data_IF_127330239155
#
_entry.id   IF_127330239155
#
_cell.length_a   1.000
_cell.length_b   1.000
_cell.length_c   1.000
_cell.angle_alpha   90.00
_cell.angle_beta   90.00
_cell.angle_gamma   90.00
#
_symmetry.space_group_name_H-M   'P 1'
#
loop_
_entity.id
_entity.type
_entity.pdbx_description
1 polymer ?
#
# COMPACT_ATOMS: atom_id res chain seq x y z
N UNK A 1 -7.90 -6.92 -1.63
CA UNK A 1 -6.03 -6.78 -2.27
C UNK A 1 -6.17 -6.88 -3.85
N UNK A 2 -5.14 -6.28 -4.69
CA UNK A 2 -4.86 -6.47 -6.22
C UNK A 2 -3.88 -6.40 -6.38
N UNK A 3 -2.78 -7.08 -5.94
CA UNK A 3 -1.36 -6.52 -6.27
C UNK A 3 -0.85 -7.96 -7.26
N UNK A 4 -1.91 -9.36 -7.66
CA UNK A 4 -1.72 -10.06 -8.57
C UNK A 4 -1.71 -9.81 -9.70
N UNK A 5 -1.98 -8.67 -9.93
CA UNK A 5 -2.26 -7.02 -11.26
C UNK A 5 -1.44 -6.36 -11.73
N UNK A 6 -0.38 -6.44 -10.23
CA UNK A 6 0.96 -5.94 -10.99
C UNK A 6 2.15 -6.54 -11.39
N UNK A 7 2.81 -5.57 -12.93
CA UNK A 7 3.67 -6.83 -13.31
C UNK A 7 5.43 -7.00 -12.63
N UNK A 8 6.06 -8.28 -12.46
CA UNK A 8 6.49 -8.24 -11.98
C UNK A 8 7.65 -7.16 -11.02
N UNK A 9 8.52 -6.51 -12.54
CA UNK A 9 9.43 -5.23 -11.53
C UNK A 9 8.69 -4.28 -10.98
N UNK A 10 7.33 -4.15 -11.16
CA UNK A 10 6.29 -3.70 -9.94
C UNK A 10 5.84 -3.91 -8.21
N UNK A 11 6.01 -5.37 -8.97
CA UNK A 11 6.02 -6.01 -7.51
C UNK A 11 6.70 -5.71 -6.10
N UNK A 12 7.99 -6.03 -6.82
CA UNK A 12 9.56 -5.65 -5.82
C UNK A 12 9.71 -4.19 -5.90
N UNK A 13 9.14 -3.24 -6.39
CA UNK A 13 8.84 -1.89 -6.40
C UNK A 13 7.75 -1.48 -5.41
N UNK A 14 6.79 -2.38 -5.02
CA UNK A 14 5.77 -2.18 -4.11
C UNK A 14 6.04 -2.69 -3.09
N UNK A 15 6.91 -3.57 -2.69
CA UNK A 15 7.32 -4.04 -1.62
C UNK A 15 8.55 -3.14 -0.78
N UNK A 16 9.45 -2.72 -1.54
CA UNK A 16 10.27 -1.45 -1.25
C UNK A 16 9.15 -0.13 -0.82
N UNK A 17 8.29 -0.02 -1.15
CA UNK A 17 7.57 1.00 -0.97
C UNK A 17 6.49 0.16 0.62
N UNK A 18 6.12 -0.31 0.46
CA UNK A 18 5.62 -1.09 1.77
C UNK A 18 6.79 -1.18 3.07
N UNK A 19 8.08 -1.15 3.21
CA UNK A 19 9.15 -1.46 3.76
C UNK A 19 9.31 0.19 4.42
N UNK A 20 9.11 1.29 3.32
CA UNK A 20 9.32 2.34 3.65
C UNK A 20 8.07 3.15 4.28
N UNK A 21 6.92 1.94 4.06
CA UNK A 21 5.64 2.50 4.94
C UNK A 21 5.66 2.00 6.17
N UNK A 22 6.12 0.89 6.54
CA UNK A 22 6.38 0.15 7.87
C UNK A 22 7.55 0.77 8.95
N UNK A 23 8.53 1.27 8.25
CA UNK A 23 9.42 2.17 8.84
C UNK A 23 8.96 3.50 8.89
N UNK A 24 7.52 4.03 8.83
CA UNK A 24 7.43 5.16 9.50
C UNK A 24 7.68 5.79 10.99
N UNK A 25 7.02 3.88 11.34
CA UNK A 25 7.47 4.33 12.96
C UNK A 25 9.03 3.87 13.98
N UNK A 26 9.64 3.35 12.70
CA UNK A 26 11.02 3.21 13.06
C UNK A 26 11.35 1.57 14.15
N UNK A 27 10.53 0.85 13.94
CA UNK A 27 10.30 -0.54 14.62
C UNK A 27 9.76 -1.63 13.84
N UNK A 28 10.58 -2.42 13.26
CA UNK A 28 9.88 -3.48 12.22
C UNK A 28 9.37 -4.74 13.23
N UNK A 29 7.98 -4.94 13.39
CA UNK A 29 7.38 -5.62 14.37
C UNK A 29 6.94 -7.21 13.52
N UNK A 30 6.70 -8.27 14.18
CA UNK A 30 6.56 -9.69 13.57
C UNK A 30 5.29 -8.63 12.77
N UNK A 31 4.15 -8.15 13.03
CA UNK A 31 2.91 -8.15 12.42
C UNK A 31 3.27 -7.57 10.78
N UNK A 32 4.34 -6.82 10.81
CA UNK A 32 4.60 -6.01 9.44
C UNK A 32 5.30 -6.93 8.44
N UNK A 33 6.22 -7.85 9.08
CA UNK A 33 6.44 -8.84 8.50
C UNK A 33 5.35 -10.06 8.03
N UNK A 34 4.51 -10.30 8.73
CA UNK A 34 2.95 -11.12 8.33
C UNK A 34 2.35 -10.66 6.78
N UNK A 35 2.66 -9.11 7.16
CA UNK A 35 1.54 -8.24 6.41
C UNK A 35 2.81 -8.48 4.64
N UNK A 36 3.78 -8.21 4.95
CA UNK A 36 4.85 -8.04 4.10
C UNK A 36 4.85 -9.53 3.30
N UNK A 37 4.30 -10.65 3.40
CA UNK A 37 4.69 -12.02 3.31
C UNK A 37 3.55 -12.24 2.51
N UNK A 38 1.77 -11.74 3.19
CA UNK A 38 0.68 -11.47 2.48
C UNK A 38 0.84 -11.37 1.50
N UNK A 39 1.57 -10.09 0.99
CA UNK A 39 1.76 -9.37 -0.13
C UNK A 39 2.50 -10.40 -1.10
N UNK A 40 3.44 -10.96 -0.65
CA UNK A 40 4.57 -12.08 -1.24
C UNK A 40 3.50 -12.94 -1.89
N UNK A 41 2.33 -13.91 -1.03
CA UNK A 41 1.84 -14.81 -1.37
C UNK A 41 0.48 -14.36 -2.26
N UNK A 42 0.07 -13.05 -2.00
CA UNK A 42 -1.04 -12.42 -3.05
C UNK A 42 -0.30 -12.29 -4.46
N UNK A 43 0.86 -11.76 -4.56
CA UNK A 43 1.43 -11.51 -5.95
C UNK A 43 1.99 -13.01 -6.42
N UNK A 44 2.01 -13.83 -5.94
CA UNK A 44 2.63 -15.19 -6.35
C UNK A 44 3.93 -14.99 -6.66
N UNK A 45 4.85 -14.27 -5.73
CA UNK A 45 6.21 -14.48 -5.38
C UNK A 45 7.00 -15.04 -4.25
N UNK A 46 8.26 -15.17 -4.18
CA UNK A 46 8.90 -15.86 -2.79
C UNK A 46 8.36 -14.91 -2.15
N UNK A 47 8.14 -15.21 -0.39
CA UNK A 47 8.22 -14.53 0.54
C UNK A 47 9.71 -14.06 0.92
N UNK A 48 9.82 -13.05 1.27
CA UNK A 48 10.98 -12.33 0.92
C UNK A 48 10.91 -10.83 1.17
N UNK A 49 11.54 -10.22 2.31
CA UNK A 49 11.79 -8.94 2.52
C UNK A 49 13.02 -8.49 2.02
N UNK A 50 12.35 -7.43 0.54
CA UNK A 50 13.64 -7.28 -0.16
C UNK A 50 14.61 -6.59 0.47
N UNK A 51 15.81 -6.38 0.58
CA UNK A 51 16.76 -5.65 1.05
C UNK A 51 17.09 -4.64 -0.13
N UNK A 52 16.99 -3.46 0.63
CA UNK A 52 17.20 -1.70 -0.01
C UNK A 52 17.74 -0.56 0.52
N UNK A 53 18.83 -0.14 -0.08
CA UNK A 53 19.75 0.76 0.31
C UNK A 53 19.34 2.15 -0.39
N UNK A 54 18.29 1.68 -0.90
CA UNK A 54 17.82 3.39 -1.84
C UNK A 54 17.29 4.21 -1.08
N UNK A 55 16.70 5.46 -1.61
CA UNK A 55 15.21 6.24 -0.84
C UNK A 55 14.15 5.70 -1.34
N UNK A 56 13.11 6.19 -0.82
CA UNK A 56 11.69 6.33 -1.17
C UNK A 56 11.39 6.99 -2.93
N UNK A 57 12.15 8.07 -2.90
CA UNK A 57 12.04 8.96 -3.97
C UNK A 57 12.52 7.95 -5.33
N UNK A 58 14.08 7.18 -4.97
CA UNK A 58 14.40 6.30 -6.15
C UNK A 58 12.76 5.39 -6.58
N UNK A 59 12.82 5.17 -5.37
CA UNK A 59 11.44 3.63 -5.67
C UNK A 59 10.20 4.31 -6.58
N UNK A 60 10.04 5.69 -6.00
CA UNK A 60 8.52 6.66 -6.46
C UNK A 60 8.79 7.11 -7.82
N UNK A 61 9.89 7.27 -8.07
CA UNK A 61 10.35 7.86 -9.58
C UNK A 61 10.23 6.66 -10.52
N UNK A 62 11.12 5.43 -10.38
CA UNK A 62 10.99 4.10 -10.73
C UNK A 62 9.91 3.77 -10.98
N UNK A 63 8.52 4.14 -10.21
CA UNK A 63 7.60 3.80 -10.56
C UNK A 63 6.62 4.49 -11.04
N UNK A 64 7.31 5.64 -11.00
CA UNK A 64 6.54 6.67 -11.90
C UNK A 64 6.69 6.74 -13.47
N UNK A 65 7.31 6.19 -13.91
CA UNK A 65 8.29 5.47 -15.14
C UNK A 65 8.04 4.51 -15.42
N UNK A 66 7.57 3.23 -14.62
CA UNK A 66 7.13 1.81 -15.04
C UNK A 66 6.07 1.46 -15.23
N UNK A 67 5.53 1.70 -13.90
CA UNK A 67 4.21 2.19 -13.62
C UNK A 67 2.71 2.35 -14.66
N UNK A 68 1.92 1.29 -14.98
CA UNK A 68 0.91 1.84 -15.72
C UNK A 68 0.06 2.57 -14.89
N UNK A 69 -0.67 3.32 -15.00
CA UNK A 69 -1.78 3.99 -14.42
C UNK A 69 -3.18 3.09 -13.37
N UNK A 70 -3.30 2.10 -14.06
CA UNK A 70 -4.02 1.03 -13.51
C UNK A 70 -3.18 0.81 -12.42
N UNK A 71 -1.87 0.35 -12.59
CA UNK A 71 -1.14 0.07 -10.96
C UNK A 71 -0.32 0.74 -10.03
N UNK A 72 -0.45 2.07 -10.66
CA UNK A 72 -0.42 2.88 -10.00
C UNK A 72 -1.24 3.19 -8.62
N UNK A 73 -2.73 3.02 -9.31
CA UNK A 73 -3.48 3.29 -8.68
C UNK A 73 -4.06 2.13 -7.94
N UNK A 74 -3.09 0.58 -8.15
CA UNK A 74 -3.62 -0.58 -6.85
C UNK A 74 -2.51 -0.05 -5.89
N UNK A 75 -1.40 0.17 -6.11
CA UNK A 75 -0.24 0.38 -5.31
C UNK A 75 -0.74 1.76 -4.42
N UNK A 76 -1.44 2.65 -5.01
CA UNK A 76 -2.22 3.92 -3.90
C UNK A 76 -3.34 2.49 -2.89
N UNK A 77 -4.12 2.09 -3.64
CA UNK A 77 -5.05 1.40 -2.44
C UNK A 77 -4.94 0.73 -1.42
N UNK A 78 -3.58 -0.02 -2.16
CA UNK A 78 -3.44 -1.49 -1.29
C UNK A 78 -1.91 -0.62 -0.20
N UNK A 79 -0.93 0.45 -0.55
CA UNK A 79 -0.84 1.23 1.13
C UNK A 79 -1.45 1.84 1.68
N UNK A 80 -2.68 2.57 0.90
CA UNK A 80 -3.70 3.14 1.54
C UNK A 80 -4.41 2.59 2.66
N UNK A 81 -4.67 0.78 2.50
CA UNK A 81 -5.34 0.04 3.27
C UNK A 81 -4.30 -0.51 4.36
N UNK A 82 -2.93 -0.60 4.35
CA UNK A 82 -1.64 -0.49 4.42
C UNK A 82 -1.63 0.11 5.92
N UNK A 83 -1.75 1.81 5.91
CA UNK A 83 -1.85 2.73 6.87
C UNK A 83 -2.65 3.23 7.25
N UNK A 84 -4.05 2.18 6.80
CA UNK A 84 -5.42 2.42 7.66
C UNK A 84 -5.70 1.30 8.43
N UNK A 85 -4.58 0.66 8.21
CA UNK A 85 -4.76 -0.41 9.12
C UNK A 85 -5.74 -0.84 10.36
N UNK A 86 -4.18 -0.06 11.38
CA UNK A 86 -4.94 -0.17 12.83
C UNK A 86 -5.75 0.44 12.96
N UNK A 87 -6.69 1.56 12.18
CA UNK A 87 -7.64 2.16 12.03
C UNK A 87 -7.58 3.76 12.10
N UNK A 88 -6.82 4.25 12.32
CA UNK A 88 -6.04 5.74 12.34
C UNK A 88 -5.44 6.24 11.45
N UNK A 89 -5.52 7.47 10.96
CA UNK A 89 -5.17 7.96 9.65
C UNK A 89 -4.48 9.01 9.95
N UNK A 90 -3.66 9.00 10.64
CA UNK A 90 -2.79 10.61 11.06
C UNK A 90 -2.37 11.32 10.07
N UNK A 91 -1.54 12.62 10.50
CA UNK A 91 -0.91 13.64 9.90
C UNK A 91 0.32 13.10 8.70
N UNK A 92 1.08 12.15 9.31
CA UNK A 92 2.19 11.84 8.92
C UNK A 92 1.59 10.73 8.14
N UNK A 93 0.92 10.07 7.99
CA UNK A 93 0.28 8.84 6.97
C UNK A 93 -0.28 9.29 5.97
N UNK A 94 -1.28 10.77 5.85
CA UNK A 94 -1.58 11.27 5.61
C UNK A 94 0.06 12.36 4.19
N UNK A 95 0.69 12.65 4.92
CA UNK A 95 1.76 13.40 4.42
C UNK A 95 2.58 12.08 3.36
N UNK A 96 3.11 11.08 3.86
CA UNK A 96 3.12 9.97 3.32
C UNK A 96 2.69 9.76 1.87
N UNK A 97 1.28 9.34 1.87
CA UNK A 97 -0.09 9.10 0.88
C UNK A 97 0.57 10.28 -0.16
N UNK A 98 0.28 11.66 0.39
CA UNK A 98 0.81 12.88 -0.62
C UNK A 98 2.08 13.09 -1.44
N UNK A 99 3.09 12.61 -0.22
CA UNK A 99 4.26 12.14 -1.15
C UNK A 99 4.65 10.88 -2.31
N UNK A 100 3.78 10.15 -1.68
CA UNK A 100 3.58 8.26 -2.53
C UNK A 100 2.99 8.96 -4.13
N UNK A 101 1.53 10.00 -3.93
CA UNK A 101 0.86 10.11 -4.63
C UNK A 101 1.93 10.93 -6.10
N UNK A 102 2.27 11.77 -5.18
CA UNK A 102 2.88 12.84 -5.87
C UNK A 102 4.10 12.37 -6.82
N UNK A 103 5.07 11.72 -6.23
CA UNK A 103 5.83 10.74 -6.65
C UNK A 103 5.95 9.99 -8.00
N UNK A 104 5.10 9.22 -7.86
CA UNK A 104 4.29 8.52 -8.72
C UNK A 104 3.50 9.49 -9.53
N UNK A 105 3.25 10.31 -9.97
CA UNK A 105 2.28 11.26 -10.93
C UNK A 105 0.72 11.32 -10.78
N UNK A 106 0.34 10.36 -10.24
CA UNK A 106 -0.50 10.01 -9.92
C UNK A 106 -2.00 10.97 -10.03
N UNK A 107 -2.92 10.64 -10.97
CA UNK A 107 -3.96 11.77 -11.23
C UNK A 107 -4.30 12.42 -9.93
N UNK A 108 -4.31 13.61 -10.18
CA UNK A 108 -5.46 14.32 -9.00
C UNK A 108 -6.88 13.65 -8.83
N UNK A 109 -7.11 13.87 -7.59
CA UNK A 109 -8.71 12.99 -6.72
C UNK A 109 -8.21 11.59 -6.93
N UNK A 110 -7.57 11.04 -7.46
CA UNK A 110 -7.50 9.59 -7.21
C UNK A 110 -7.39 8.93 -5.85
N UNK A 111 -6.45 9.83 -4.89
CA UNK A 111 -6.20 9.61 -3.61
C UNK A 111 -7.58 9.62 -2.56
N UNK A 112 -8.04 10.87 -2.88
CA UNK A 112 -9.31 11.35 -1.74
C UNK A 112 -10.44 10.37 -2.61
N UNK A 113 -10.64 9.85 -3.68
CA UNK A 113 -11.59 8.83 -4.32
C UNK A 113 -11.62 7.67 -3.78
N UNK A 114 -10.10 7.09 -3.81
CA UNK A 114 -9.51 5.90 -3.19
C UNK A 114 -10.32 6.01 -1.49
N UNK A 115 -9.71 6.44 -0.74
CA UNK A 115 -10.19 6.82 0.86
C UNK A 115 -11.07 6.55 1.03
N UNK A 116 -12.22 7.29 0.21
CA UNK A 116 -13.89 7.42 0.22
C UNK A 116 -14.48 6.46 0.35
N UNK A 117 -13.89 5.36 -0.71
CA UNK A 117 -14.57 4.27 -1.36
C UNK A 117 -14.01 3.34 -0.03
N UNK A 118 -12.69 3.15 0.28
CA UNK A 118 -12.15 2.43 1.68
C UNK A 118 -13.07 2.77 2.79
N UNK A 119 -13.19 3.75 3.05
CA UNK A 119 -14.00 4.30 4.75
C UNK A 119 -15.51 3.49 4.44
N UNK A 120 -15.85 3.31 2.84
CA UNK A 120 -17.08 2.71 2.48
C UNK A 120 -16.55 1.27 2.72
N UNK A 121 -16.04 0.38 2.50
CA UNK A 121 -15.80 -0.75 2.43
C UNK A 121 -15.69 -0.93 3.95
N UNK A 122 -14.68 -0.33 4.75
CA UNK A 122 -14.31 -0.40 6.33
C UNK A 122 -16.14 -0.91 7.61
N UNK A 123 -17.10 0.17 6.63
CA UNK A 123 -18.02 0.18 7.01
C UNK A 123 -19.27 -0.72 6.80
N UNK A 124 -19.24 -1.64 5.47
CA UNK A 124 -19.76 -2.52 5.41
C UNK A 124 -18.96 -3.68 5.39
N UNK A 125 -17.51 -4.11 6.18
CA UNK A 125 -17.25 -5.11 6.46
C UNK A 125 -17.87 -5.18 7.96
N UNK A 126 -18.05 -3.95 9.19
CA UNK A 126 -18.11 -4.03 10.07
C UNK A 126 -19.50 -4.63 10.49
N UNK A 127 -20.55 -4.14 9.45
CA UNK A 127 -22.45 -4.39 9.59
C UNK A 127 -21.99 -5.66 9.15
N UNK A 128 -21.25 -6.51 8.13
CA UNK A 128 -21.49 -8.06 7.73
C UNK A 128 -20.58 -8.58 8.89
N UNK A 129 -19.88 -8.36 9.67
CA UNK A 129 -19.40 -9.24 10.64
C UNK A 129 -20.46 -8.97 11.96
N UNK A 130 -20.95 -7.73 12.26
CA UNK A 130 -22.09 -8.06 13.39
C UNK A 130 -23.11 -8.77 12.96
N UNK A 131 -23.69 -8.65 11.50
CA UNK A 131 -24.54 -9.55 11.37
C UNK A 131 -24.24 -10.75 11.10
N UNK A 132 -23.33 -11.63 10.57
CA UNK A 132 -23.20 -12.90 11.04
C UNK A 132 -22.27 -13.56 12.50
N UNK A 133 -22.79 -12.87 13.41
CA UNK A 133 -22.35 -12.43 15.33
C UNK A 133 -23.77 -13.13 15.70
N UNK A 134 -24.52 -12.49 15.49
CA UNK A 134 -26.10 -12.39 15.35
C UNK A 134 -26.16 -14.33 15.18
#
# INVERSE_FOLDING_TARGET
MFLNQLEDVNKELFLKVCIHAAWSNGVFVNEEKEMIFAYCREMSIPEDVPEYDGTINDVLSELAEKATTKEKNIIVLEILGLVKADGVYEDKEKEFMDALVTGMKVKEGVLSKLNSLLDIYATVCKELFFTLSE
#
